data_IF_428424142945
#
_entry.id   IF_428424142945
#
_cell.length_a   1.000
_cell.length_b   1.000
_cell.length_c   1.000
_cell.angle_alpha   90.00
_cell.angle_beta   90.00
_cell.angle_gamma   90.00
#
_symmetry.space_group_name_H-M   'P 1'
#
loop_
_entity.id
_entity.type
_entity.pdbx_description
1 polymer ?
#
# COMPACT_ATOMS: atom_id res chain seq x y z
N UNK A 1 1.59 -11.34 3.17
CA UNK A 1 1.68 -10.35 1.56
C UNK A 1 1.44 -8.80 2.54
N UNK A 2 -0.08 -9.22 2.88
CA UNK A 2 -0.68 -8.37 3.47
C UNK A 2 -0.01 -7.08 3.67
N UNK A 3 1.05 -6.93 4.64
CA UNK A 3 1.50 -5.67 5.21
C UNK A 3 2.44 -5.07 3.70
N UNK A 4 2.91 -5.83 3.03
CA UNK A 4 3.64 -4.87 2.13
C UNK A 4 2.33 -3.85 1.26
N UNK A 5 1.40 -4.40 1.07
CA UNK A 5 0.35 -4.30 -0.17
C UNK A 5 -0.56 -2.88 0.85
N UNK A 6 -0.44 -3.01 1.97
CA UNK A 6 -1.23 -2.47 2.90
C UNK A 6 -0.27 -1.29 3.57
N UNK A 7 0.33 -1.36 4.14
CA UNK A 7 1.39 -0.62 5.03
C UNK A 7 2.42 0.28 3.53
N UNK A 8 3.44 -0.13 3.46
CA UNK A 8 4.60 0.49 2.55
C UNK A 8 4.32 0.59 1.34
N UNK A 9 3.37 -0.18 0.35
CA UNK A 9 2.58 0.20 -0.86
C UNK A 9 2.18 1.46 -0.92
N UNK A 10 1.49 2.07 0.15
CA UNK A 10 0.35 3.13 0.05
C UNK A 10 1.26 4.40 0.19
N UNK A 11 2.02 4.51 1.26
CA UNK A 11 3.51 5.51 1.20
C UNK A 11 4.25 5.78 0.16
N UNK A 12 4.28 4.76 -0.19
CA UNK A 12 5.00 4.77 -1.76
C UNK A 12 4.53 5.32 -2.80
N UNK A 13 3.67 5.08 -3.01
CA UNK A 13 2.56 5.36 -4.37
C UNK A 13 2.02 7.16 -3.67
N UNK A 14 1.99 7.51 -2.51
CA UNK A 14 1.55 8.35 -2.08
C UNK A 14 2.91 9.42 -2.60
N UNK A 15 4.27 8.96 -2.41
CA UNK A 15 5.38 9.99 -2.58
C UNK A 15 4.96 10.80 -4.04
N UNK A 16 4.50 10.01 -4.99
CA UNK A 16 4.37 10.58 -6.65
C UNK A 16 3.10 10.96 -6.27
N UNK A 17 1.83 10.84 -5.26
CA UNK A 17 0.38 11.30 -5.62
C UNK A 17 0.73 12.40 -4.93
N UNK A 18 1.49 13.44 -3.43
CA UNK A 18 2.01 14.86 -3.34
C UNK A 18 2.74 15.22 -4.43
N UNK A 19 3.69 14.77 -5.05
CA UNK A 19 4.48 15.39 -6.11
C UNK A 19 3.17 16.17 -6.96
N UNK A 20 1.73 15.97 -7.52
CA UNK A 20 0.80 16.12 -8.36
C UNK A 20 -0.22 16.73 -7.08
N UNK A 21 -0.14 16.32 -6.53
CA UNK A 21 -0.91 17.07 -5.52
C UNK A 21 -0.46 17.36 -4.34
N UNK A 22 0.49 18.51 -4.07
CA UNK A 22 1.00 18.60 -2.97
C UNK A 22 -0.16 19.30 -1.79
N UNK A 23 0.12 18.52 -0.32
CA UNK A 23 -0.68 18.34 0.57
C UNK A 23 -1.06 20.04 1.09
N UNK A 24 -0.57 20.45 0.78
CA UNK A 24 -1.07 22.49 1.46
C UNK A 24 -2.07 23.16 0.57
N UNK A 25 -2.24 22.38 -0.56
CA UNK A 25 -2.71 22.91 -1.85
C UNK A 25 -3.98 21.68 -2.08
N UNK A 26 -4.14 20.98 -1.45
CA UNK A 26 -4.78 18.96 -1.73
C UNK A 26 -6.37 19.60 -2.00
N UNK A 27 -6.99 20.43 -0.81
CA UNK A 27 -7.90 20.51 -0.71
C UNK A 27 -8.68 21.66 -1.98
N UNK A 28 -7.88 22.65 -1.84
CA UNK A 28 -8.11 23.61 -3.49
C UNK A 28 -8.19 22.62 -4.63
N UNK A 29 -6.86 21.84 -4.79
CA UNK A 29 -7.03 21.22 -6.38
C UNK A 29 -8.16 20.00 -6.18
N UNK A 30 -8.72 19.56 -5.30
CA UNK A 30 -9.88 18.74 -4.92
C UNK A 30 -11.21 19.25 -5.27
N UNK A 31 -11.23 20.72 -5.05
CA UNK A 31 -12.22 21.37 -4.65
C UNK A 31 -12.42 21.92 -6.17
N UNK A 32 -11.57 22.01 -7.19
CA UNK A 32 -11.16 22.79 -8.13
C UNK A 32 -11.68 21.75 -9.57
N UNK A 33 -11.42 20.71 -9.29
CA UNK A 33 -12.17 19.41 -10.00
C UNK A 33 -13.12 18.38 -9.63
N UNK A 34 -14.03 19.16 -9.19
CA UNK A 34 -15.46 19.16 -8.12
C UNK A 34 -16.25 17.95 -9.84
N UNK A 35 -16.31 18.81 -10.29
CA UNK A 35 -17.41 18.16 -11.43
C UNK A 35 -16.78 16.87 -12.15
N UNK A 36 -15.61 17.03 -12.38
CA UNK A 36 -14.93 15.16 -12.85
C UNK A 36 -14.96 14.03 -11.52
N UNK A 37 -14.79 14.73 -10.33
CA UNK A 37 -14.83 14.25 -9.25
C UNK A 37 -16.24 13.31 -9.02
N UNK A 38 -17.38 13.99 -9.29
CA UNK A 38 -18.69 13.56 -8.96
C UNK A 38 -18.80 12.83 -10.25
N UNK A 39 -18.33 13.07 -11.61
CA UNK A 39 -18.92 12.19 -12.62
C UNK A 39 -17.97 10.37 -12.15
N UNK A 40 -16.64 10.59 -11.75
CA UNK A 40 -16.01 9.15 -11.11
C UNK A 40 -16.77 8.94 -10.59
N UNK A 41 -17.47 9.67 -9.50
CA UNK A 41 -18.18 8.84 -8.34
C UNK A 41 -20.01 8.67 -8.83
N UNK A 42 -20.49 8.83 -10.09
CA UNK A 42 -21.18 8.11 -10.71
C UNK A 42 -21.25 7.04 -11.47
N UNK A 43 -20.18 7.00 -12.04
CA UNK A 43 -19.37 5.57 -12.37
C UNK A 43 -18.92 4.96 -11.92
N UNK A 44 -18.98 5.22 -10.12
CA UNK A 44 -18.62 4.34 -9.16
C UNK A 44 -16.77 3.69 -9.45
N UNK A 45 -16.18 4.79 -10.20
CA UNK A 45 -14.69 4.71 -10.05
C UNK A 45 -13.99 5.20 -8.75
N UNK A 46 -14.78 5.91 -7.75
CA UNK A 46 -15.03 6.49 -6.36
C UNK A 46 -16.03 6.00 -5.70
N UNK A 47 -15.81 5.19 -4.89
CA UNK A 47 -16.75 4.69 -4.05
C UNK A 47 -17.06 5.69 -3.04
N UNK A 48 -18.35 5.56 -2.32
CA UNK A 48 -18.93 6.46 -1.15
C UNK A 48 -18.02 6.51 0.06
N UNK A 49 -17.08 5.65 0.30
CA UNK A 49 -16.24 5.60 1.34
C UNK A 49 -14.92 6.58 1.03
N UNK A 50 -14.58 6.39 -0.34
CA UNK A 50 -13.37 7.35 -0.66
C UNK A 50 -13.87 8.76 -1.09
N UNK A 51 -15.45 8.40 -1.46
CA UNK A 51 -15.85 10.67 -1.46
C UNK A 51 -15.70 11.03 -0.36
N UNK A 52 -16.06 9.93 1.23
CA UNK A 52 -16.28 10.62 2.41
C UNK A 52 -14.86 11.42 2.84
N UNK A 53 -13.28 10.50 2.02
CA UNK A 53 -12.17 11.21 2.33
C UNK A 53 -11.89 12.41 1.09
N UNK A 54 -12.11 12.47 0.15
CA UNK A 54 -12.26 13.76 -0.60
C UNK A 54 -13.27 15.15 -0.07
N UNK A 55 -14.08 14.49 0.74
CA UNK A 55 -14.99 16.09 0.57
C UNK A 55 -15.56 15.71 2.50
N UNK A 56 -14.43 15.59 3.48
CA UNK A 56 -15.11 15.06 4.70
C UNK A 56 -15.69 16.37 5.00
N UNK A 57 -16.34 15.80 6.53
CA UNK A 57 -17.68 16.14 6.97
C UNK A 57 -16.81 17.23 7.86
N UNK A 58 -15.94 16.90 8.01
CA UNK A 58 -15.11 18.16 9.12
C UNK A 58 -13.64 18.04 8.64
N UNK A 59 -13.28 19.20 8.61
CA UNK A 59 -11.75 18.98 8.07
C UNK A 59 -11.30 19.33 7.07
N UNK A 60 -10.13 19.36 6.70
CA UNK A 60 -9.68 19.32 5.28
C UNK A 60 -9.30 17.59 5.11
N UNK A 61 -9.42 17.22 3.33
CA UNK A 61 -9.09 15.68 3.29
C UNK A 61 -7.30 15.78 3.53
N UNK A 62 -7.30 14.62 3.68
CA UNK A 62 -5.72 14.48 4.37
C UNK A 62 -5.16 13.17 2.85
N UNK A 63 -4.33 13.24 2.74
CA UNK A 63 -3.71 12.13 1.77
C UNK A 63 -3.01 11.03 2.26
N UNK A 64 -2.78 10.92 3.13
CA UNK A 64 -2.06 9.91 4.41
C UNK A 64 -3.42 8.73 4.78
N UNK A 65 -4.50 9.71 4.66
CA UNK A 65 -5.78 8.43 4.25
C UNK A 65 -6.28 7.87 3.43
N UNK A 66 -5.68 8.19 2.19
CA UNK A 66 -6.17 7.40 0.68
C UNK A 66 -5.42 6.01 0.88
N UNK A 67 -5.90 5.39 0.19
CA UNK A 67 -5.50 4.13 -0.21
C UNK A 67 -5.02 4.11 -1.70
N UNK A 68 -4.38 3.05 -2.36
CA UNK A 68 -3.53 2.94 -3.80
C UNK A 68 -4.70 3.50 -4.87
N UNK A 69 -5.63 2.42 -4.54
CA UNK A 69 -6.48 3.09 -5.70
C UNK A 69 -7.44 4.14 -5.67
N UNK A 70 -7.36 4.93 -4.38
CA UNK A 70 -7.78 6.46 -4.59
C UNK A 70 -6.49 7.17 -4.81
N UNK A 71 -5.29 7.35 -4.94
CA UNK A 71 -4.47 8.12 -5.75
C UNK A 71 -4.21 7.65 -7.15
N UNK A 72 -4.22 6.51 -7.04
CA UNK A 72 -4.48 6.18 -8.70
C UNK A 72 -5.41 6.83 -9.92
N UNK A 73 -6.57 6.31 -9.08
CA UNK A 73 -7.78 7.11 -9.56
C UNK A 73 -7.93 8.39 -9.60
N UNK A 74 -7.07 8.97 -8.71
CA UNK A 74 -7.36 10.58 -9.01
C UNK A 74 -5.65 11.21 -10.52
N UNK A 75 -4.72 10.67 -9.75
CA UNK A 75 -4.33 11.01 -10.52
C UNK A 75 -4.00 10.71 -12.40
N UNK A 76 -4.86 9.35 -12.45
CA UNK A 76 -5.49 8.92 -14.07
C UNK A 76 -6.20 10.38 -14.35
N UNK A 77 -7.22 10.73 -13.59
CA UNK A 77 -8.30 11.34 -14.30
C UNK A 77 -8.29 13.09 -13.97
N UNK A 78 -7.47 13.06 -13.18
CA UNK A 78 -7.42 14.56 -12.77
C UNK A 78 -6.23 15.32 -13.10
N UNK A 79 -4.72 14.56 -13.25
CA UNK A 79 -3.65 15.44 -13.56
C UNK A 79 -3.38 14.97 -15.19
N UNK A 80 -2.38 15.70 -15.60
CA UNK A 80 -1.23 15.04 -16.61
C UNK A 80 -0.75 13.30 -16.86
N UNK A 81 -0.70 13.26 -15.68
CA UNK A 81 0.11 11.87 -15.36
C UNK A 81 -0.05 10.99 -16.20
N UNK A 82 1.42 10.65 -17.03
CA UNK A 82 1.30 9.69 -18.13
C UNK A 82 0.63 8.53 -17.65
N UNK A 83 -0.22 7.92 -18.69
CA UNK A 83 -0.83 6.61 -18.93
C UNK A 83 0.75 5.64 -19.07
N UNK A 84 0.42 4.49 -18.47
CA UNK A 84 1.57 3.32 -18.88
C UNK A 84 0.84 2.59 -19.77
N UNK A 85 1.86 2.06 -20.86
CA UNK A 85 1.74 1.89 -22.10
C UNK A 85 0.26 0.51 -22.48
N UNK A 86 0.05 -0.23 -21.60
CA UNK A 86 -1.17 -1.23 -21.41
C UNK A 86 -2.06 -0.49 -20.77
N UNK A 87 -2.58 0.81 -20.18
CA UNK A 87 -3.22 1.18 -19.57
C UNK A 87 -3.01 1.18 -17.83
N UNK A 88 -3.85 1.93 -16.85
CA UNK A 88 -3.57 1.00 -15.47
C UNK A 88 -4.50 0.05 -14.87
N UNK A 89 -5.28 -0.50 -16.28
CA UNK A 89 -5.86 -2.20 -15.43
C UNK A 89 -5.10 -3.05 -16.11
N UNK A 90 -3.72 -2.68 -16.50
CA UNK A 90 -3.00 -4.37 -16.97
C UNK A 90 -2.14 -4.17 -16.45
N UNK A 91 -1.07 -5.43 -16.18
CA UNK A 91 -0.12 -5.85 -15.72
C UNK A 91 1.03 -5.15 -16.42
N UNK A 92 2.19 -4.34 -16.34
CA UNK A 92 2.95 -3.46 -17.06
C UNK A 92 4.39 -4.80 -17.10
N UNK A 93 4.96 -4.43 -18.48
CA UNK A 93 5.90 -5.23 -18.62
C UNK A 93 6.76 -5.12 -17.57
N UNK A 94 7.48 -6.56 -17.37
CA UNK A 94 8.89 -6.25 -15.81
C UNK A 94 9.94 -5.09 -17.11
N UNK A 95 10.24 -5.37 -17.64
CA UNK A 95 11.50 -4.17 -17.95
C UNK A 95 11.07 -2.58 -17.77
N UNK A 96 9.28 -2.45 -17.54
CA UNK A 96 8.99 -1.05 -17.91
C UNK A 96 8.95 -0.40 -16.59
N UNK A 97 9.55 0.16 -16.03
CA UNK A 97 10.09 0.90 -14.28
C UNK A 97 9.89 2.36 -14.58
N UNK A 98 9.29 2.57 -15.18
CA UNK A 98 8.42 3.60 -15.40
C UNK A 98 7.56 4.40 -14.30
N UNK A 99 7.49 5.50 -13.67
CA UNK A 99 6.63 6.03 -12.24
C UNK A 99 5.08 5.10 -12.89
N UNK A 100 4.84 5.51 -14.17
CA UNK A 100 3.50 5.16 -14.15
C UNK A 100 3.31 4.03 -14.47
N UNK A 101 4.14 2.88 -14.96
CA UNK A 101 4.11 1.44 -14.63
C UNK A 101 4.35 0.64 -13.20
N UNK A 102 4.92 1.47 -12.73
CA UNK A 102 5.31 0.97 -11.52
C UNK A 102 3.91 0.97 -10.45
N UNK A 103 2.97 2.28 -10.50
CA UNK A 103 1.80 2.53 -10.08
C UNK A 103 0.98 1.36 -10.47
N UNK A 104 0.92 1.02 -11.58
CA UNK A 104 -0.12 0.21 -12.36
C UNK A 104 0.26 -1.55 -11.84
N UNK A 105 1.64 -1.48 -11.53
CA UNK A 105 2.24 -3.13 -10.97
C UNK A 105 1.42 -3.18 -9.79
N UNK A 106 1.91 -1.95 -8.72
CA UNK A 106 1.48 -2.04 -7.28
C UNK A 106 -0.01 -2.18 -7.17
N UNK A 107 -0.96 -1.43 -8.26
CA UNK A 107 -2.33 -1.31 -7.92
C UNK A 107 -2.80 -3.06 -8.80
N UNK A 108 -2.37 -3.63 -9.78
CA UNK A 108 -2.64 -4.77 -10.33
C UNK A 108 -2.06 -6.42 -9.01
N UNK A 109 -1.28 -6.13 -8.44
CA UNK A 109 -0.87 -6.89 -7.32
C UNK A 109 -2.15 -7.14 -6.30
N UNK A 110 -1.96 -5.73 -5.71
CA UNK A 110 -3.08 -5.65 -4.90
C UNK A 110 -4.26 -5.98 -4.94
N UNK A 111 -5.00 -5.71 -5.97
CA UNK A 111 -6.28 -5.76 -6.91
C UNK A 111 -6.33 -7.04 -7.01
N UNK A 112 -5.36 -8.07 -7.50
CA UNK A 112 -5.30 -9.85 -7.69
C UNK A 112 -5.35 -10.27 -6.17
N UNK A 113 -4.36 -9.73 -5.47
CA UNK A 113 -4.37 -10.62 -3.42
C UNK A 113 -5.11 -9.69 -2.28
N UNK A 114 -6.35 -8.46 -3.01
CA UNK A 114 -6.91 -8.12 -2.23
C UNK A 114 -7.65 -9.25 -1.65
N UNK A 115 -8.33 -10.19 -2.49
CA UNK A 115 -8.90 -11.64 -1.95
C UNK A 115 -8.58 -12.67 -1.55
N UNK A 116 -7.07 -12.93 -1.59
CA UNK A 116 -6.14 -13.69 -1.42
C UNK A 116 -6.28 -13.83 0.62
N UNK A 117 -6.74 -15.21 0.98
CA UNK A 117 -6.21 -15.57 2.49
C UNK A 117 -4.54 -15.77 1.92
N UNK A 118 -3.93 -15.03 2.84
CA UNK A 118 -2.22 -15.00 3.01
C UNK A 118 -1.58 -16.39 2.81
N UNK A 119 -2.54 -17.51 3.33
CA UNK A 119 -2.21 -18.89 3.83
C UNK A 119 -2.67 -19.63 1.99
N UNK A 120 -3.37 -19.16 1.31
CA UNK A 120 -3.64 -19.72 0.01
C UNK A 120 -3.42 -19.25 -1.09
N UNK A 121 -2.27 -18.48 -0.83
CA UNK A 121 -1.10 -17.58 -1.90
C UNK A 121 -0.42 -18.74 -2.30
N UNK A 122 -0.17 -19.28 -4.08
CA UNK A 122 0.75 -20.39 -4.23
C UNK A 122 2.27 -19.44 -4.49
N UNK A 123 3.66 -20.24 -3.53
CA UNK A 123 4.70 -19.65 -3.39
C UNK A 123 5.36 -19.00 -4.56
N UNK A 124 5.13 -19.53 -5.67
CA UNK A 124 5.69 -19.11 -7.03
C UNK A 124 4.75 -17.25 -7.21
N UNK A 125 3.42 -17.56 -7.02
CA UNK A 125 2.86 -16.32 -6.66
C UNK A 125 3.22 -15.52 -5.88
N UNK A 126 3.67 -15.59 -4.39
CA UNK A 126 3.93 -14.66 -3.81
C UNK A 126 5.28 -14.04 -4.05
N UNK A 127 6.49 -15.01 -4.79
CA UNK A 127 8.02 -14.41 -4.67
C UNK A 127 7.76 -13.53 -5.89
N UNK A 128 6.82 -13.47 -6.98
CA UNK A 128 7.13 -12.69 -8.08
C UNK A 128 6.21 -11.39 -7.75
N UNK A 129 5.21 -11.45 -6.52
CA UNK A 129 4.74 -10.56 -6.73
C UNK A 129 5.53 -9.74 -5.42
N UNK A 130 5.97 -10.16 -4.74
CA UNK A 130 6.88 -9.46 -3.89
C UNK A 130 7.93 -8.74 -4.45
N UNK A 131 8.68 -9.66 -5.28
CA UNK A 131 9.90 -8.62 -5.95
C UNK A 131 9.59 -7.91 -7.25
N UNK A 132 8.35 -7.83 -7.51
CA UNK A 132 7.76 -6.92 -8.46
C UNK A 132 7.26 -5.52 -7.54
N UNK A 133 6.61 -5.86 -6.30
CA UNK A 133 6.00 -4.95 -5.44
C UNK A 133 7.20 -4.10 -5.28
N UNK A 134 8.29 -4.91 -4.09
CA UNK A 134 9.41 -4.23 -3.56
C UNK A 134 10.02 -3.38 -4.60
N UNK A 135 10.51 -4.39 -5.91
CA UNK A 135 11.07 -2.79 -6.95
C UNK A 135 10.49 -1.91 -7.14
N UNK A 136 9.07 -1.61 -7.42
CA UNK A 136 7.80 -1.10 -7.74
C UNK A 136 8.27 0.16 -6.50
N UNK A 137 8.23 0.15 -5.17
CA UNK A 137 8.11 0.65 -3.86
C UNK A 137 9.42 1.41 -4.18
N UNK A 138 10.98 0.55 -4.22
CA UNK A 138 12.01 1.29 -4.03
C UNK A 138 12.36 2.36 -4.92
N UNK A 139 11.34 2.02 -6.46
CA UNK A 139 11.44 3.27 -7.57
C UNK A 139 11.05 4.59 -7.22
N UNK A 140 9.78 4.36 -6.61
CA UNK A 140 9.02 5.63 -6.35
C UNK A 140 9.10 6.12 -5.01
N UNK A 141 8.83 4.96 -3.68
CA UNK A 141 9.73 5.20 -2.25
C UNK A 141 10.37 5.70 -2.28
N UNK A 142 11.75 5.54 -2.92
CA UNK A 142 13.14 5.71 -2.33
C UNK A 142 13.82 4.59 -1.54
N UNK A 143 15.49 4.26 -1.84
CA UNK A 143 15.84 3.69 -0.79
C UNK A 143 15.03 2.88 0.25
N UNK A 144 15.05 3.71 1.41
CA UNK A 144 14.54 3.27 2.37
C UNK A 144 13.28 2.68 2.55
N UNK A 145 12.40 2.58 1.77
CA UNK A 145 11.36 1.95 1.79
C UNK A 145 11.96 0.16 1.40
N UNK A 146 12.46 -0.06 0.25
CA UNK A 146 13.61 -0.97 0.28
C UNK A 146 13.77 -1.76 1.36
N UNK A 147 14.35 -1.08 2.56
CA UNK A 147 14.85 -1.71 3.81
C UNK A 147 14.03 -2.45 4.72
N UNK A 148 12.68 -1.64 4.34
CA UNK A 148 11.35 -1.99 4.93
C UNK A 148 11.13 -3.45 5.01
N UNK A 149 11.08 -3.37 3.36
CA UNK A 149 10.47 -4.27 2.74
C UNK A 149 11.53 -5.91 3.23
N UNK A 150 12.48 -5.33 3.13
CA UNK A 150 13.84 -6.57 3.08
C UNK A 150 13.82 -6.98 5.20
N UNK A 151 13.51 -5.64 5.67
CA UNK A 151 12.87 -6.49 7.32
C UNK A 151 11.53 -7.49 7.14
N UNK A 152 10.18 -6.69 6.43
CA UNK A 152 9.42 -7.15 6.49
C UNK A 152 9.07 -8.84 5.81
N UNK A 153 10.19 -8.90 4.64
CA UNK A 153 10.46 -10.52 4.51
C UNK A 153 10.97 -11.06 5.16
N UNK A 154 12.02 -10.59 5.95
CA UNK A 154 12.70 -11.39 7.09
C UNK A 154 12.21 -11.78 8.53
N UNK A 155 11.24 -10.99 8.60
CA UNK A 155 10.52 -11.56 9.99
C UNK A 155 9.72 -12.22 9.72
N UNK A 156 8.78 -12.66 8.17
CA UNK A 156 8.13 -13.65 7.84
C UNK A 156 8.86 -14.67 7.72
N UNK A 157 9.92 -14.79 6.53
CA UNK A 157 10.74 -16.17 6.81
C UNK A 157 11.25 -16.87 8.34
N UNK A 158 11.33 -16.24 9.28
CA UNK A 158 11.65 -16.01 10.95
C UNK A 158 10.91 -17.11 11.29
N UNK A 159 9.40 -16.50 10.92
CA UNK A 159 8.18 -17.34 11.18
C UNK A 159 8.01 -18.74 10.45
N UNK A 160 8.09 -18.70 9.30
CA UNK A 160 7.58 -19.62 8.48
C UNK A 160 8.79 -21.05 8.70
N UNK A 161 10.69 -20.49 8.91
CA UNK A 161 11.55 -21.57 9.24
C UNK A 161 11.82 -22.46 9.95
N UNK A 162 11.03 -21.96 11.72
CA UNK A 162 11.03 -22.63 12.19
C UNK A 162 10.16 -23.82 12.70
N UNK A 163 10.35 -24.64 13.15
CA UNK A 163 9.14 -25.62 13.27
C UNK A 163 8.81 -25.03 14.57
N UNK A 164 7.37 -25.61 14.39
CA UNK A 164 6.52 -25.38 15.36
C UNK A 164 7.06 -25.61 16.78
N UNK A 165 7.63 -26.55 17.53
CA UNK A 165 8.11 -27.06 18.14
C UNK A 165 9.03 -25.96 19.19
N UNK A 166 10.35 -25.20 17.90
CA UNK A 166 10.68 -24.26 18.50
C UNK A 166 9.78 -22.57 18.07
N UNK A 167 8.93 -22.58 17.87
CA UNK A 167 7.50 -21.78 17.96
C UNK A 167 7.07 -21.22 19.15
N UNK A 168 6.71 -22.55 19.98
CA UNK A 168 6.14 -22.73 21.07
C UNK A 168 7.15 -22.49 22.20
N UNK A 169 8.72 -22.53 21.91
CA UNK A 169 9.57 -22.67 22.84
C UNK A 169 9.58 -20.68 22.85
N UNK A 170 10.12 -20.42 21.95
CA UNK A 170 10.01 -18.88 21.73
C UNK A 170 9.19 -17.87 22.44
N UNK A 171 7.79 -18.92 21.97
CA UNK A 171 6.36 -17.83 22.43
C UNK A 171 6.78 -17.87 24.32
N UNK A 172 7.30 -19.40 24.60
CA UNK A 172 6.90 -19.57 26.37
C UNK A 172 8.20 -18.80 26.80
N UNK A 173 9.49 -18.53 26.35
CA UNK A 173 10.36 -17.92 26.32
C UNK A 173 10.13 -16.33 26.93
N UNK A 174 9.66 -15.98 25.43
CA UNK A 174 9.12 -14.19 25.55
C UNK A 174 8.21 -13.55 26.58
N UNK A 175 6.85 -14.74 26.86
CA UNK A 175 6.07 -15.00 27.67
C UNK A 175 6.76 -15.03 29.20
N UNK A 176 7.69 -15.67 29.33
CA UNK A 176 8.13 -15.85 31.06
C UNK A 176 8.84 -14.36 31.10
N UNK A 177 9.36 -13.71 30.59
CA UNK A 177 10.02 -12.61 30.41
C UNK A 177 9.45 -11.39 30.36
N UNK A 178 8.07 -11.40 29.84
CA UNK A 178 7.36 -10.33 30.18
C UNK A 178 6.69 -10.39 31.81
N UNK A 179 6.07 -11.68 31.72
CA UNK A 179 5.26 -11.72 33.12
C UNK A 179 6.61 -11.38 34.07
N UNK A 180 8.11 -11.46 34.31
CA UNK A 180 8.91 -11.27 35.06
C UNK A 180 9.29 -9.38 35.42
N UNK A 181 8.94 -8.89 33.94
CA UNK A 181 9.49 -7.81 34.00
C UNK A 181 8.20 -6.70 34.38
N UNK A 182 7.23 -7.01 34.76
CA UNK A 182 6.34 -6.38 35.44
C UNK A 182 6.44 -6.44 37.32
N UNK A 183 7.25 -5.16 37.48
CA UNK A 183 7.08 -5.16 39.33
C UNK A 183 5.90 -5.57 39.62
N UNK A 184 5.60 -5.89 40.74
CA UNK A 184 4.64 -6.24 41.47
C UNK A 184 3.92 -4.86 42.10
N UNK A 185 2.46 -5.07 41.60
CA UNK A 185 1.60 -3.80 42.30
C UNK A 185 1.10 -4.77 43.81
N UNK A 186 1.89 -4.15 44.81
CA UNK A 186 1.52 -4.55 45.90
C UNK A 186 -0.16 -4.16 46.23
N UNK A 187 -0.93 -5.25 46.97
CA UNK A 187 -1.94 -4.64 47.13
C UNK A 187 -1.67 -3.90 49.09
#
# INVERSE_FOLDING_TARGET
MHLLLTGISPRAVRVLFDNEFHPSCLEASIKKEYGKLYDLKKKHVINAAQWNLLFPSSGAPNSNTFDVTLMVALLRNLTNFPPPVGGYDQLPMCLDTTPTADLARIKHYRNQLAHHDDGKIKSTLFTTAWEDISGAVRRIGGQHMEEECKELRSKHLDQSTVPWNIRVQIKSYRYSKTVNLQPGRHK
#
